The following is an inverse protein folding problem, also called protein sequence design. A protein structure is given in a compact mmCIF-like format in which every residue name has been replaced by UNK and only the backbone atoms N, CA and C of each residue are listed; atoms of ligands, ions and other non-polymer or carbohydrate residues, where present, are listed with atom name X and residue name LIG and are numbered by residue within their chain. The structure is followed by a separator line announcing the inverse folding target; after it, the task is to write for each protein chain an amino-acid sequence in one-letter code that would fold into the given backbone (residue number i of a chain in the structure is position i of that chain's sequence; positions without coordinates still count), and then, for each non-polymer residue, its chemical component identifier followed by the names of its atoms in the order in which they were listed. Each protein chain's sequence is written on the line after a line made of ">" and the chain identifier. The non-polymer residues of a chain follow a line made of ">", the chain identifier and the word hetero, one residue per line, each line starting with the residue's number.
data_IF_286958853604
#
_entry.id   IF_286958853604
#
_cell.length_a   1.000
_cell.length_b   1.000
_cell.length_c   1.000
_cell.angle_alpha   90.00
_cell.angle_beta   90.00
_cell.angle_gamma   90.00
#
_symmetry.space_group_name_H-M   'P 1'
#
loop_
_entity.id
_entity.type
_entity.pdbx_description
1 polymer ?
#
# COMPACT_ATOMS: atom_id res chain seq x y z
N UNK A 1 -2.08 -8.77 18.62
CA UNK A 1 -1.58 -7.24 17.66
C UNK A 1 -0.15 -7.25 17.11
N UNK A 2 0.05 -6.96 15.36
CA UNK A 2 1.58 -7.37 14.60
C UNK A 2 2.18 -5.54 15.12
N UNK A 3 1.51 -4.95 16.29
CA UNK A 3 2.16 -3.54 16.12
C UNK A 3 2.50 -3.43 17.70
N UNK A 4 1.77 -4.47 18.35
CA UNK A 4 2.38 -4.49 20.20
C UNK A 4 1.48 -3.43 20.63
N UNK A 5 0.51 -3.02 19.85
CA UNK A 5 -0.48 -2.00 20.11
C UNK A 5 -1.45 -2.39 21.53
N UNK A 6 -1.34 -3.66 21.47
CA UNK A 6 -2.88 -3.90 22.74
C UNK A 6 -1.87 -4.57 24.26
N UNK A 7 -1.84 -3.41 25.04
CA UNK A 7 -1.69 -4.30 26.71
C UNK A 7 -3.31 -4.42 27.73
N UNK A 8 -3.20 -5.79 27.95
CA UNK A 8 -4.34 -6.25 28.74
C UNK A 8 -4.69 -5.19 29.85
N UNK A 9 -4.03 -4.38 30.47
CA UNK A 9 -4.17 -3.65 31.85
C UNK A 9 -4.41 -2.59 31.35
N UNK A 10 -3.52 -1.67 30.17
CA UNK A 10 -4.10 -0.03 29.63
C UNK A 10 -4.95 0.25 28.13
N UNK A 11 -5.14 -0.83 27.84
CA UNK A 11 -6.32 -1.38 26.63
C UNK A 11 -5.36 -0.70 24.95
N UNK A 12 -5.86 0.04 23.96
CA UNK A 12 -4.93 -0.10 22.91
C UNK A 12 -4.28 1.12 23.04
N UNK A 13 -2.80 1.31 22.50
CA UNK A 13 -1.79 2.72 22.30
C UNK A 13 -2.38 2.31 20.79
N UNK A 14 -2.94 4.04 20.80
CA UNK A 14 -3.05 3.77 19.76
C UNK A 14 -1.99 5.33 19.01
N UNK A 15 -0.84 5.30 19.22
CA UNK A 15 0.63 5.45 18.52
C UNK A 15 1.16 4.42 18.10
N UNK A 16 0.94 3.56 18.51
CA UNK A 16 1.48 1.51 17.97
C UNK A 16 0.20 1.11 16.90
N UNK A 17 -0.87 1.45 17.51
CA UNK A 17 -1.91 0.96 16.42
C UNK A 17 -1.97 1.51 15.12
N UNK A 18 -1.83 1.06 14.07
CA UNK A 18 -1.76 1.30 12.78
C UNK A 18 -3.16 1.04 12.04
N UNK A 19 -4.06 0.46 12.75
CA UNK A 19 -5.73 0.18 12.12
C UNK A 19 -6.16 -0.99 11.79
N UNK A 20 -4.78 -2.18 11.53
CA UNK A 20 -5.18 -3.18 10.69
C UNK A 20 -6.43 -4.24 11.04
N UNK A 21 -7.21 -3.62 11.76
CA UNK A 21 -8.94 -4.48 12.24
C UNK A 21 -8.66 -6.01 13.09
N UNK A 22 -7.30 -6.43 12.70
CA UNK A 22 -6.64 -7.91 13.10
C UNK A 22 -7.96 -8.17 14.76
N UNK A 23 -8.00 -7.23 15.68
CA UNK A 23 -8.23 -7.30 17.13
C UNK A 23 -9.80 -7.29 16.78
N UNK A 24 -10.32 -6.43 15.82
CA UNK A 24 -11.78 -6.86 16.22
C UNK A 24 -12.72 -7.84 15.81
N UNK A 25 -12.20 -8.63 14.94
CA UNK A 25 -12.59 -10.45 15.15
C UNK A 25 -12.42 -10.65 16.48
N UNK A 26 -10.79 -10.72 16.54
CA UNK A 26 -10.27 -11.36 17.79
C UNK A 26 -10.67 -11.45 19.52
N UNK A 27 -11.15 -10.20 19.70
CA UNK A 27 -11.97 -9.69 20.62
C UNK A 27 -13.21 -10.68 21.04
N UNK A 28 -13.33 -11.86 21.59
CA UNK A 28 -14.46 -12.39 22.27
C UNK A 28 -15.60 -12.01 23.11
N UNK A 29 -15.43 -10.42 23.68
CA UNK A 29 -16.21 -9.64 24.07
C UNK A 29 -16.69 -8.31 23.28
N UNK A 30 -15.80 -8.15 22.54
CA UNK A 30 -16.09 -7.18 21.41
C UNK A 30 -15.72 -5.90 22.41
N UNK A 31 -15.06 -5.62 23.19
CA UNK A 31 -14.49 -4.62 23.72
C UNK A 31 -13.21 -3.81 22.57
N UNK A 32 -13.21 -4.60 21.72
CA UNK A 32 -12.14 -3.54 20.57
C UNK A 32 -13.18 -3.08 19.89
N UNK A 33 -12.97 -1.36 19.68
CA UNK A 33 -13.86 -1.29 18.68
C UNK A 33 -13.41 -0.80 17.75
N UNK A 34 -13.49 -0.42 16.31
CA UNK A 34 -13.17 0.79 15.87
C UNK A 34 -13.30 1.91 15.71
N UNK A 35 -12.76 3.12 15.26
CA UNK A 35 -13.05 4.87 14.91
C UNK A 35 -12.78 4.92 13.75
N UNK A 36 -13.59 5.47 13.28
CA UNK A 36 -13.48 5.98 11.60
C UNK A 36 -13.27 7.55 11.82
N UNK A 37 -12.64 7.88 10.76
CA UNK A 37 -12.59 9.42 10.48
C UNK A 37 -12.82 9.67 8.91
N UNK A 38 -13.82 10.10 8.31
CA UNK A 38 -14.49 9.97 7.21
C UNK A 38 -14.14 11.56 6.82
N UNK A 39 -13.77 11.65 5.55
CA UNK A 39 -13.48 13.24 4.85
C UNK A 39 -14.58 12.99 3.54
N UNK A 40 -15.23 14.05 3.71
CA UNK A 40 -16.30 14.32 2.26
C UNK A 40 -15.28 14.13 1.35
N UNK A 41 -15.94 14.54 0.07
CA UNK A 41 -14.90 14.46 -1.41
C UNK A 41 -14.39 16.35 -1.20
N UNK A 42 -15.29 17.48 -1.10
CA UNK A 42 -14.91 18.62 -0.64
C UNK A 42 -13.16 18.97 0.06
N UNK A 43 -13.57 18.49 1.22
CA UNK A 43 -12.39 18.50 2.49
C UNK A 43 -11.27 17.45 1.50
N UNK A 44 -11.59 16.30 1.06
CA UNK A 44 -10.43 15.60 0.18
C UNK A 44 -9.73 16.50 -0.60
N UNK A 45 -10.23 17.18 -1.49
CA UNK A 45 -9.85 18.38 -2.95
C UNK A 45 -9.02 19.53 -1.89
N UNK A 46 -9.45 20.09 -1.01
CA UNK A 46 -8.86 20.96 0.41
C UNK A 46 -7.71 20.30 0.60
N UNK A 47 -7.69 18.82 1.42
CA UNK A 47 -6.41 18.50 2.17
C UNK A 47 -5.56 18.49 0.91
N UNK A 48 -5.78 17.81 -0.67
CA UNK A 48 -4.50 17.42 -1.78
C UNK A 48 -4.21 18.76 -1.53
N UNK A 49 -5.13 19.93 -2.04
CA UNK A 49 -4.24 21.47 -2.43
C UNK A 49 -3.69 21.62 -1.61
N UNK A 50 -4.21 21.03 -0.28
CA UNK A 50 -2.81 22.28 1.10
C UNK A 50 -2.09 21.18 1.25
N UNK A 51 -1.94 20.37 1.29
CA UNK A 51 -0.50 19.16 1.70
C UNK A 51 0.28 19.17 -0.02
N UNK A 52 -0.31 19.27 -1.25
CA UNK A 52 0.64 19.25 -2.58
C UNK A 52 1.41 18.12 -2.79
N UNK A 53 0.93 17.04 -2.55
CA UNK A 53 1.62 15.71 -2.89
C UNK A 53 1.80 15.80 -3.82
N UNK A 54 3.25 14.93 -4.42
CA UNK A 54 3.66 14.37 -5.47
C UNK A 54 3.11 13.57 -6.06
N UNK A 55 2.73 12.44 -4.85
CA UNK A 55 2.07 11.22 -5.28
C UNK A 55 0.99 10.97 -4.28
N UNK A 56 -0.14 10.53 -4.93
CA UNK A 56 -1.32 10.05 -4.29
C UNK A 56 -1.83 8.39 -4.10
N UNK A 57 -2.14 7.42 -3.18
CA UNK A 57 -2.81 6.36 -3.67
C UNK A 57 -4.46 6.50 -3.41
N UNK A 58 -4.69 5.63 -4.32
CA UNK A 58 -6.46 5.86 -3.34
C UNK A 58 -6.38 4.17 -3.73
N UNK A 59 -6.73 3.52 -2.38
CA UNK A 59 -6.96 2.06 -1.80
C UNK A 59 -8.66 1.98 -2.34
N UNK A 60 -8.86 0.72 -2.93
CA UNK A 60 -9.70 0.74 -3.68
C UNK A 60 -10.25 -0.81 -3.45
N UNK A 61 -11.50 -0.91 -3.69
CA UNK A 61 -12.10 -2.94 -3.86
C UNK A 61 -12.86 -3.19 -4.70
N UNK A 62 -13.25 -4.17 -5.06
CA UNK A 62 -14.33 -4.41 -6.29
C UNK A 62 -15.38 -4.16 -6.16
N UNK A 63 -16.37 -3.48 -6.84
CA UNK A 63 -17.71 -3.15 -6.20
C UNK A 63 -17.77 -1.42 -6.11
N UNK A 64 -16.62 -0.69 -5.84
CA UNK A 64 -16.71 0.59 -5.64
C UNK A 64 -16.51 1.20 -6.50
N UNK A 65 -17.18 1.40 -7.67
CA UNK A 65 -16.72 1.93 -8.68
C UNK A 65 -16.99 3.50 -8.54
N UNK A 66 -18.37 3.96 -8.09
CA UNK A 66 -18.98 5.23 -7.88
C UNK A 66 -18.78 5.93 -6.49
N UNK A 67 -17.82 5.52 -5.66
CA UNK A 67 -16.57 6.03 -4.35
C UNK A 67 -15.40 6.29 -5.14
N UNK A 68 -14.90 5.38 -6.08
CA UNK A 68 -13.45 5.90 -6.62
C UNK A 68 -14.15 7.01 -7.46
N UNK A 69 -15.17 7.09 -8.44
CA UNK A 69 -15.96 8.01 -9.20
C UNK A 69 -15.26 9.58 -8.56
N UNK A 70 -15.93 9.39 -7.22
CA UNK A 70 -15.80 10.53 -6.55
C UNK A 70 -15.01 11.16 -5.72
N UNK A 71 -14.33 10.07 -5.91
CA UNK A 71 -12.61 10.84 -5.21
C UNK A 71 -11.83 10.51 -6.53
N UNK A 72 -11.73 10.82 -7.59
CA UNK A 72 -11.19 10.92 -9.09
C UNK A 72 -11.69 12.10 -9.25
N UNK A 73 -13.02 12.83 -9.06
CA UNK A 73 -13.22 14.12 -9.33
C UNK A 73 -12.60 15.10 -8.52
N UNK A 74 -12.59 14.86 -6.91
CA UNK A 74 -12.36 15.70 -5.76
C UNK A 74 -10.92 16.12 -6.29
N UNK A 75 -9.58 14.73 -6.44
CA UNK A 75 -8.41 14.60 -7.09
C UNK A 75 -8.40 15.93 -7.92
N UNK A 76 -8.94 15.72 -9.36
CA UNK A 76 -9.48 16.51 -10.38
C UNK A 76 -9.37 18.33 -10.02
N UNK A 77 -10.10 18.31 -8.98
CA UNK A 77 -10.77 19.90 -8.76
C UNK A 77 -9.09 20.43 -7.47
N UNK A 78 -8.88 19.62 -7.17
CA UNK A 78 -7.49 20.32 -6.54
C UNK A 78 -6.95 20.89 -6.90
N UNK A 79 -6.19 20.40 -8.74
CA UNK A 79 -5.57 20.79 -9.14
C UNK A 79 -4.27 20.63 -9.40
N UNK A 80 -3.86 19.57 -8.18
CA UNK A 80 -2.67 19.87 -8.31
C UNK A 80 -1.54 18.26 -8.80
N UNK A 81 -0.65 18.97 -9.69
CA UNK A 81 -0.04 18.17 -10.78
C UNK A 81 0.56 16.92 -9.96
N UNK A 82 0.05 15.73 -9.84
CA UNK A 82 0.15 14.31 -9.16
C UNK A 82 1.53 14.06 -10.28
N UNK A 83 2.63 13.70 -10.13
CA UNK A 83 3.55 13.00 -10.53
C UNK A 83 2.90 11.38 -10.82
N UNK A 84 2.61 10.72 -9.86
CA UNK A 84 1.80 9.53 -9.59
C UNK A 84 0.41 9.69 -8.98
N UNK A 85 -0.39 8.43 -9.55
CA UNK A 85 -1.65 8.25 -9.02
C UNK A 85 -1.46 6.82 -9.16
N UNK A 86 -1.23 6.24 -7.62
CA UNK A 86 -1.22 4.95 -7.55
C UNK A 86 -2.47 4.68 -7.46
N UNK A 87 -3.59 3.10 -7.83
CA UNK A 87 -4.76 2.92 -7.42
C UNK A 87 -4.63 1.40 -7.23
N UNK A 88 -5.25 0.75 -5.98
CA UNK A 88 -4.58 -0.29 -5.31
C UNK A 88 -6.04 -1.14 -5.53
N UNK A 89 -5.92 -2.52 -5.91
CA UNK A 89 -6.72 -3.29 -5.68
C UNK A 89 -6.62 -4.85 -5.74
N UNK A 90 -6.86 -5.71 -5.34
CA UNK A 90 -6.89 -7.22 -5.31
C UNK A 90 -8.03 -7.78 -5.26
N UNK A 91 -7.81 -9.46 -5.10
CA UNK A 91 -9.13 -10.28 -5.51
C UNK A 91 -9.56 -10.90 -3.91
N UNK A 92 -8.73 -10.97 -2.93
CA UNK A 92 -8.60 -11.33 -1.71
C UNK A 92 -9.99 -10.87 -1.34
N UNK A 93 -11.10 -11.67 -0.30
CA UNK A 93 -12.07 -11.38 0.46
C UNK A 93 -13.15 -11.06 -0.11
N UNK A 94 -12.65 -11.59 -1.93
CA UNK A 94 -13.70 -10.78 -3.41
C UNK A 94 -13.51 -12.28 -3.70
N UNK A 95 -14.81 -12.98 -4.05
CA UNK A 95 -15.40 -13.77 -5.16
C UNK A 95 -15.44 -13.71 -6.72
N UNK A 96 -14.04 -12.43 -7.08
CA UNK A 96 -13.84 -12.23 -8.55
C UNK A 96 -12.80 -13.08 -9.24
N UNK A 97 -12.99 -13.43 -10.60
CA UNK A 97 -12.17 -14.23 -11.43
C UNK A 97 -10.95 -12.80 -12.06
N UNK A 98 -9.30 -12.98 -12.05
CA UNK A 98 -9.28 -11.90 -12.94
C UNK A 98 -9.59 -11.40 -13.69
N UNK A 99 -10.46 -11.93 -14.93
CA UNK A 99 -10.90 -11.51 -15.58
C UNK A 99 -12.28 -10.39 -15.51
N UNK A 100 -13.24 -10.85 -14.07
CA UNK A 100 -14.09 -9.62 -13.41
C UNK A 100 -13.34 -8.62 -13.03
N UNK A 101 -11.95 -8.78 -11.86
CA UNK A 101 -11.20 -7.63 -11.16
C UNK A 101 -10.42 -6.95 -12.95
N UNK A 102 -9.87 -7.26 -13.72
CA UNK A 102 -9.69 -6.43 -15.24
C UNK A 102 -10.85 -5.73 -15.81
N UNK A 103 -12.01 -6.14 -16.24
CA UNK A 103 -13.22 -5.08 -15.92
C UNK A 103 -13.54 -4.12 -15.25
N UNK A 104 -13.36 -4.37 -13.95
CA UNK A 104 -12.96 -3.37 -13.02
C UNK A 104 -11.72 -2.46 -12.90
N UNK A 105 -10.65 -2.84 -13.54
CA UNK A 105 -9.77 -1.62 -13.78
C UNK A 105 -9.88 -0.94 -14.94
N UNK A 106 -10.60 -1.35 -16.02
CA UNK A 106 -10.68 -0.95 -17.52
C UNK A 106 -12.12 0.09 -16.86
N UNK A 107 -12.75 -0.20 -16.26
CA UNK A 107 -13.92 1.00 -15.67
C UNK A 107 -13.09 2.21 -15.15
N UNK A 108 -12.06 1.66 -14.26
CA UNK A 108 -11.18 3.23 -13.20
C UNK A 108 -10.33 3.58 -14.79
N UNK A 109 -9.78 3.02 -15.44
CA UNK A 109 -8.86 3.38 -16.24
C UNK A 109 -9.81 4.88 -17.08
N UNK A 110 -11.20 4.20 -17.63
CA UNK A 110 -11.79 5.48 -18.28
C UNK A 110 -12.27 6.38 -17.27
N UNK A 111 -12.85 5.90 -16.26
CA UNK A 111 -12.70 7.26 -15.08
C UNK A 111 -11.76 8.60 -15.48
N UNK A 112 -9.88 7.76 -14.92
CA UNK A 112 -8.81 8.34 -14.86
C UNK A 112 -8.84 9.31 -15.89
N UNK A 113 -8.83 8.59 -17.63
CA UNK A 113 -8.71 9.32 -18.82
C UNK A 113 -9.79 10.55 -18.53
N UNK A 114 -10.54 10.47 -18.26
CA UNK A 114 -11.83 11.95 -18.41
C UNK A 114 -11.15 12.84 -17.97
N UNK A 115 -10.43 12.42 -16.62
CA UNK A 115 -9.87 13.83 -15.98
C UNK A 115 -8.15 13.81 -16.09
N UNK A 116 -7.40 12.98 -17.07
CA UNK A 116 -6.30 13.42 -17.69
C UNK A 116 -5.78 12.86 -16.89
N UNK A 117 -5.83 11.74 -15.97
CA UNK A 117 -5.00 10.94 -14.96
C UNK A 117 -4.16 9.96 -15.63
N UNK A 118 -3.10 9.34 -15.04
CA UNK A 118 -2.46 8.39 -15.61
C UNK A 118 -2.36 6.98 -14.25
N UNK A 119 -2.72 5.94 -14.52
CA UNK A 119 -2.40 5.39 -12.89
C UNK A 119 -0.94 4.54 -12.68
N UNK A 120 -0.87 4.01 -11.89
CA UNK A 120 0.25 3.24 -11.54
C UNK A 120 -0.84 1.96 -11.01
N UNK A 121 -0.75 1.01 -11.48
CA UNK A 121 -2.09 0.21 -10.74
C UNK A 121 -1.12 -0.83 -10.01
N UNK A 122 -1.78 -0.66 -8.43
CA UNK A 122 -1.27 -1.32 -7.54
C UNK A 122 -1.64 -2.34 -6.84
N UNK A 123 -1.37 -3.72 -7.37
CA UNK A 123 -1.79 -5.54 -7.17
C UNK A 123 -1.55 -6.16 -5.33
N UNK A 124 -2.92 -5.57 -4.92
CA UNK A 124 -3.20 -6.66 -3.57
C UNK A 124 -2.93 -7.53 -3.53
N UNK A 125 -2.19 -8.19 -3.77
CA UNK A 125 -2.01 -9.88 -3.52
C UNK A 125 -3.22 -10.48 -2.08
N UNK A 126 -2.52 -9.38 -1.04
CA UNK A 126 -3.33 -9.99 0.26
C UNK A 126 -3.93 -9.00 0.81
N UNK A 127 -5.11 -8.73 1.32
CA UNK A 127 -5.33 -7.59 2.51
C UNK A 127 -4.90 -7.34 3.38
N UNK A 128 -4.52 -6.40 3.99
CA UNK A 128 -3.70 -5.27 4.88
C UNK A 128 -4.04 -6.72 6.23
N UNK A 129 -2.75 -7.53 6.41
CA UNK A 129 -3.11 -8.20 7.58
C UNK A 129 -1.77 -8.15 8.69
N UNK A 130 -0.84 -7.72 8.25
CA UNK A 130 0.66 -7.59 9.18
C UNK A 130 1.72 -8.72 8.91
N UNK A 131 1.04 -9.60 8.35
CA UNK A 131 1.86 -11.25 8.27
C UNK A 131 2.27 -11.08 7.49
N UNK A 132 4.04 -10.62 7.24
CA UNK A 132 5.03 -10.52 6.33
C UNK A 132 5.91 -11.80 6.55
N UNK A 133 5.51 -12.76 6.57
CA UNK A 133 6.39 -14.03 6.27
C UNK A 133 7.03 -14.67 4.78
N UNK A 134 7.78 -15.56 4.83
CA UNK A 134 8.50 -15.85 3.58
C UNK A 134 7.28 -16.15 2.77
N UNK A 135 6.81 -16.81 2.50
CA UNK A 135 5.26 -17.38 1.59
C UNK A 135 4.34 -16.06 1.21
N UNK A 136 4.27 -15.30 2.04
CA UNK A 136 3.36 -14.32 2.10
C UNK A 136 2.97 -13.30 0.28
N UNK A 137 4.30 -13.22 0.01
CA UNK A 137 4.64 -13.05 -1.64
C UNK A 137 3.95 -13.21 -2.71
N UNK A 138 3.81 -14.55 -2.14
CA UNK A 138 3.01 -15.33 -3.80
C UNK A 138 2.20 -14.62 -4.45
N UNK A 139 1.41 -14.32 -3.38
CA UNK A 139 -0.41 -13.76 -4.07
C UNK A 139 0.07 -12.99 -4.72
N UNK A 140 0.46 -11.74 -4.48
CA UNK A 140 0.95 -10.86 -5.30
C UNK A 140 1.81 -11.10 -6.66
N UNK A 141 2.43 -11.80 -6.31
CA UNK A 141 3.67 -12.41 -7.92
C UNK A 141 2.33 -13.18 -8.66
N UNK A 142 1.76 -13.80 -8.26
CA UNK A 142 0.54 -14.64 -8.67
C UNK A 142 -0.64 -13.63 -9.38
N UNK A 143 -1.36 -12.76 -8.90
CA UNK A 143 -1.91 -11.65 -9.13
C UNK A 143 -1.18 -10.71 -10.34
N UNK A 144 -0.15 -10.47 -10.09
CA UNK A 144 0.25 -9.83 -11.14
C UNK A 144 0.58 -10.40 -12.41
N UNK A 145 1.29 -11.74 -12.36
CA UNK A 145 1.00 -13.19 -13.60
C UNK A 145 -0.28 -12.95 -14.08
N UNK A 146 -1.32 -13.10 -13.65
CA UNK A 146 -2.62 -13.19 -14.20
C UNK A 146 -3.24 -12.21 -14.52
N UNK A 147 -2.82 -10.93 -14.56
CA UNK A 147 -3.58 -9.40 -14.96
C UNK A 147 -2.95 -8.54 -15.68
N UNK A 148 -1.16 -9.23 -15.73
CA UNK A 148 -0.09 -8.23 -16.76
C UNK A 148 -1.10 -8.57 -18.20
N UNK A 149 -1.74 -9.73 -18.48
CA UNK A 149 -2.22 -9.76 -19.89
C UNK A 149 -3.38 -9.23 -19.88
N UNK A 150 -4.12 -8.77 -19.21
CA UNK A 150 -5.59 -8.34 -18.91
C UNK A 150 -5.81 -6.37 -18.41
N UNK A 151 -4.53 -6.49 -17.74
CA UNK A 151 -5.11 -4.84 -17.42
C UNK A 151 -5.04 -3.81 -18.55
N UNK A 152 -5.58 -2.56 -18.09
CA UNK A 152 -5.57 -1.13 -18.70
C UNK A 152 -3.70 -0.55 -18.82
N UNK A 153 -3.86 -0.23 -19.69
CA UNK A 153 -2.71 0.87 -19.88
C UNK A 153 -2.21 1.49 -18.62
N UNK A 154 -0.51 1.13 -17.79
CA UNK A 154 -0.51 1.82 -16.70
C UNK A 154 0.58 0.42 -16.60
N UNK A 155 1.36 0.86 -15.91
CA UNK A 155 2.58 0.38 -14.73
C UNK A 155 1.91 -0.74 -13.60
N UNK A 156 2.13 -2.01 -13.49
CA UNK A 156 1.35 -2.86 -12.14
C UNK A 156 2.80 -3.07 -11.51
N UNK A 157 2.80 -2.44 -10.34
CA UNK A 157 2.96 -2.10 -8.96
C UNK A 157 2.77 -3.94 -8.44
N UNK A 158 3.97 -4.34 -7.24
CA UNK A 158 3.09 -5.28 -6.86
C UNK A 158 2.60 -5.41 -5.27
N UNK A 159 1.90 -5.15 -4.56
CA UNK A 159 1.46 -5.27 -3.67
C UNK A 159 0.58 -6.20 -2.45
N UNK A 160 0.39 -5.75 -1.45
CA UNK A 160 -0.09 -7.32 -0.79
C UNK A 160 0.86 -8.41 0.01
N UNK A 161 1.43 -8.21 1.06
CA UNK A 161 1.88 -9.23 1.25
C UNK A 161 3.67 -9.80 1.20
N UNK A 162 3.88 -8.46 0.57
CA UNK A 162 5.79 -8.14 -0.12
C UNK A 162 6.47 -7.89 0.90
N UNK A 163 7.12 -8.56 0.41
CA UNK A 163 8.39 -9.38 1.75
C UNK A 163 10.11 -8.90 1.22
N UNK A 164 10.81 -9.14 1.68
CA UNK A 164 12.33 -9.70 1.26
C UNK A 164 12.82 -10.64 0.20
N UNK A 165 11.70 -11.57 0.04
CA UNK A 165 11.89 -12.28 -0.96
C UNK A 165 10.94 -12.90 -1.80
N UNK A 166 10.38 -11.44 -2.13
CA UNK A 166 9.54 -11.02 -3.37
C UNK A 166 9.94 -11.10 -4.53
N UNK A 167 11.67 -11.10 -4.46
CA UNK A 167 12.07 -10.57 -5.57
C UNK A 167 12.41 -11.71 -6.40
N UNK A 168 12.65 -13.01 -5.37
CA UNK A 168 12.83 -14.28 -5.50
C UNK A 168 11.76 -15.25 -6.48
N UNK A 169 11.20 -14.62 -6.04
CA UNK A 169 9.66 -15.52 -6.83
C UNK A 169 9.50 -14.80 -7.87
N UNK A 170 9.84 -13.85 -8.87
CA UNK A 170 10.05 -13.90 -10.20
C UNK A 170 11.29 -14.50 -11.05
N UNK A 171 10.15 -14.55 -12.42
CA UNK A 171 11.26 -14.92 -13.53
C UNK A 171 12.17 -14.36 -13.95
N UNK A 172 12.93 -14.99 -14.76
CA UNK A 172 14.22 -13.97 -15.41
C UNK A 172 13.77 -12.86 -16.11
N UNK A 173 12.69 -12.97 -16.55
CA UNK A 173 11.76 -12.59 -17.48
C UNK A 173 10.37 -11.63 -17.04
N UNK A 174 10.06 -11.94 -15.56
CA UNK A 174 9.22 -11.07 -15.02
C UNK A 174 9.58 -9.45 -14.46
N UNK A 175 9.03 -8.72 -15.09
CA UNK A 175 9.62 -7.41 -14.92
C UNK A 175 8.33 -6.42 -14.16
N UNK A 176 7.58 -6.89 -12.94
CA UNK A 176 6.80 -5.80 -12.26
C UNK A 176 7.23 -4.46 -12.49
N UNK A 177 6.92 -3.07 -12.14
CA UNK A 177 7.07 -1.85 -12.41
C UNK A 177 7.42 -0.97 -11.22
N UNK A 178 7.31 -2.47 -9.89
CA UNK A 178 7.93 -1.75 -9.04
C UNK A 178 7.06 -2.55 -7.33
N UNK A 179 7.44 -2.08 -6.46
CA UNK A 179 6.96 -2.81 -5.28
C UNK A 179 6.64 -1.93 -4.34
N UNK A 180 5.10 -2.15 -3.41
CA UNK A 180 5.34 -1.23 -2.38
C UNK A 180 5.35 -2.41 -1.12
N UNK A 181 5.66 -1.91 -0.01
CA UNK A 181 6.50 -2.51 1.10
C UNK A 181 5.87 -1.82 2.42
N UNK A 182 4.47 -2.38 2.61
CA UNK A 182 3.81 -1.99 3.90
C UNK A 182 4.48 -2.79 5.24
N UNK A 183 3.48 -3.61 5.30
CA UNK A 183 4.01 -4.17 6.55
C UNK A 183 5.74 -4.56 6.95
N UNK A 184 6.19 -5.25 6.05
CA UNK A 184 7.66 -5.12 5.45
C UNK A 184 8.88 -4.13 6.25
N UNK A 185 8.47 -3.36 5.73
CA UNK A 185 9.33 -1.84 5.55
C UNK A 185 8.32 -1.69 7.17
N UNK A 186 7.09 -1.91 7.66
CA UNK A 186 7.24 -1.19 9.18
C UNK A 186 7.83 -2.23 9.72
N UNK A 187 7.78 -3.89 9.57
CA UNK A 187 8.79 -4.52 10.78
C UNK A 187 10.27 -4.41 10.86
N UNK A 188 11.18 -3.93 9.62
CA UNK A 188 12.15 -3.55 9.66
C UNK A 188 12.77 -2.49 10.51
N UNK A 189 12.04 -1.46 10.48
CA UNK A 189 12.12 0.26 11.05
C UNK A 189 11.65 0.22 12.79
N UNK A 190 11.11 -0.65 12.89
CA UNK A 190 10.04 -0.88 14.32
C UNK A 190 11.15 -0.67 15.46
N UNK A 191 12.36 -1.86 15.53
CA UNK A 191 13.13 -1.70 16.08
C UNK A 191 13.63 -0.36 16.56
N UNK A 192 14.22 0.45 15.63
CA UNK A 192 14.67 1.77 16.00
C UNK A 192 13.55 2.66 16.52
N UNK A 193 11.82 2.32 15.78
CA UNK A 193 11.44 3.75 16.28
C UNK A 193 11.19 3.32 18.10
N UNK A 194 10.79 2.45 18.12
CA UNK A 194 11.31 1.83 20.18
C UNK A 194 12.49 2.19 21.08
N UNK A 195 13.64 2.19 20.15
CA UNK A 195 15.05 2.27 20.43
C UNK A 195 14.92 3.82 20.67
N UNK A 196 14.08 4.86 19.82
CA UNK A 196 14.04 6.49 19.53
C UNK A 196 12.85 6.71 20.77
N UNK A 197 12.17 5.99 21.17
CA UNK A 197 11.28 6.03 22.15
C UNK A 197 11.44 6.37 23.25
N UNK A 198 12.46 4.76 23.67
CA UNK A 198 13.07 4.47 24.99
C UNK A 198 13.93 5.56 25.32
N UNK A 199 14.58 6.69 24.36
CA UNK A 199 15.42 7.64 24.17
C UNK A 199 14.53 9.20 24.47
N UNK A 200 13.19 9.13 24.51
CA UNK A 200 12.75 10.22 24.58
C UNK A 200 12.92 10.58 23.59
N UNK A 201 12.60 10.46 22.22
CA UNK A 201 12.89 11.22 20.52
C UNK A 201 12.48 10.39 19.80
N UNK A 202 12.05 10.98 18.45
CA UNK A 202 11.85 10.23 17.44
C UNK A 202 12.93 9.94 16.30
N UNK A 203 12.44 9.08 15.77
CA UNK A 203 13.33 8.06 14.95
C UNK A 203 14.12 9.65 13.77
N UNK A 204 13.45 10.42 13.26
CA UNK A 204 13.98 11.40 13.02
C UNK A 204 15.44 12.18 13.01
N UNK A 205 14.86 12.46 14.65
CA UNK A 205 15.80 13.63 15.55
C UNK A 205 16.51 12.61 15.65
N UNK A 206 16.72 11.33 15.34
CA UNK A 206 18.48 10.59 16.44
C UNK A 206 18.95 10.13 15.23
N UNK A 207 20.39 10.84 14.41
CA UNK A 207 21.08 10.94 13.79
C UNK A 207 21.67 9.55 13.05
N UNK A 208 21.92 8.66 14.14
CA UNK A 208 22.32 7.81 14.06
C UNK A 208 21.05 6.37 13.49
N UNK A 209 20.37 6.27 14.62
CA UNK A 209 19.22 5.52 14.25
C UNK A 209 18.54 6.04 12.71
N UNK A 210 18.32 7.06 12.72
CA UNK A 210 18.10 7.62 11.17
C UNK A 210 18.78 6.88 9.87
N UNK A 211 20.25 6.74 9.81
CA UNK A 211 21.31 6.25 9.43
C UNK A 211 20.98 4.71 9.24
N UNK A 212 20.88 3.89 10.54
CA UNK A 212 20.88 2.64 10.63
C UNK A 212 19.02 2.43 9.62
N UNK A 213 18.29 3.26 10.18
CA UNK A 213 16.77 3.12 9.24
C UNK A 213 16.81 3.28 8.10
N UNK A 214 17.89 4.22 7.41
CA UNK A 214 17.97 4.56 5.82
C UNK A 214 18.95 3.31 5.19
N UNK A 215 19.62 2.96 5.55
CA UNK A 215 20.41 1.21 5.88
C UNK A 215 19.47 0.50 5.59
N UNK A 216 18.51 -0.06 5.85
CA UNK A 216 17.32 -1.10 6.25
C UNK A 216 16.49 -0.77 5.27
N UNK A 217 16.11 0.71 4.96
CA UNK A 217 15.69 0.56 3.80
C UNK A 217 15.96 0.65 2.62
N UNK A 218 17.30 0.70 2.31
CA UNK A 218 18.09 0.55 0.90
C UNK A 218 18.04 -0.61 1.05
N UNK A 219 18.43 -1.39 2.07
CA UNK A 219 18.50 -2.95 2.08
C UNK A 219 17.35 -3.89 1.12
N UNK A 220 16.14 -3.27 1.70
CA UNK A 220 14.98 -3.72 1.06
C UNK A 220 14.82 -3.18 -0.49
N UNK A 221 15.34 -2.36 -0.70
CA UNK A 221 14.74 -1.74 -2.05
C UNK A 221 15.90 -2.05 -3.37
N UNK A 222 17.11 -1.85 -2.69
CA UNK A 222 18.07 -2.44 -3.83
C UNK A 222 18.51 -3.72 -4.46
N UNK A 223 17.76 -4.68 -4.34
CA UNK A 223 17.52 -5.88 -5.12
C UNK A 223 16.24 -5.59 -6.58
N UNK A 224 15.78 -4.42 -6.24
CA UNK A 224 14.62 -3.92 -7.24
C UNK A 224 15.18 -3.17 -8.45
N UNK A 225 15.93 -2.25 -7.84
CA UNK A 225 16.82 -1.02 -8.62
C UNK A 225 18.01 -1.64 -9.65
N UNK A 226 18.70 -2.83 -8.87
CA UNK A 226 19.50 -3.78 -9.34
C UNK A 226 18.58 -4.57 -11.02
N UNK A 227 17.57 -5.15 -10.69
CA UNK A 227 16.70 -5.54 -11.49
C UNK A 227 16.23 -4.56 -12.77
N UNK A 228 15.80 -3.06 -11.96
CA UNK A 228 15.50 -2.58 -13.37
C UNK A 228 16.93 -2.17 -14.14
N UNK A 229 17.84 -1.86 -13.37
CA UNK A 229 18.84 -1.82 -14.50
C UNK A 229 19.70 -2.82 -15.46
N UNK A 230 19.25 -3.99 -15.31
CA UNK A 230 19.61 -4.90 -16.30
C UNK A 230 18.82 -5.14 -17.20
N UNK A 231 17.73 -4.50 -17.73
CA UNK A 231 16.42 -3.97 -19.16
C UNK A 231 16.15 -2.46 -19.45
N UNK A 232 16.75 -2.36 -20.69
CA UNK A 232 16.37 -1.46 -21.34
C UNK A 232 15.47 -0.58 -21.05
N UNK A 233 14.33 -0.96 -20.76
CA UNK A 233 13.02 -0.93 -20.74
C UNK A 233 12.44 -0.20 -19.10
N UNK A 234 13.27 0.58 -18.15
CA UNK A 234 13.08 1.60 -17.28
C UNK A 234 12.35 2.99 -17.57
#
# INVERSE_FOLDING_TARGET
>A
CPADAIAFNTAVDARRCYGCGRCLPACPHGYISERDHRLDNVAIATLIAEVRPDAVEVHTAPGRSEAFDAVIAALAVSRVPLQRLAVSCGLEGHALTPQALSCELWSRYNSLRRHGLRPLWQLDGRPMSGDVGAGTARAAVQLWRRLSPLAPPGPLQLAGGTNGHTIDLLGVDEYPAGVAFGGMARRVVMPLILEAQARGTALRHWPEGWRRGLALAEALVRPWQARCLTTDFC
#
